data_IF_485877840589
#
_entry.id   IF_485877840589
#
_cell.length_a   1.000
_cell.length_b   1.000
_cell.length_c   1.000
_cell.angle_alpha   90.00
_cell.angle_beta   90.00
_cell.angle_gamma   90.00
#
_symmetry.space_group_name_H-M   'P 1'
#
loop_
_entity.id
_entity.type
_entity.pdbx_description
1 polymer ?
#
# COMPACT_ATOMS: atom_id res chain seq x y z
N UNK A 1 20.00 2.35 32.81
CA UNK A 1 18.38 2.93 32.35
C UNK A 1 17.81 3.22 31.76
N UNK A 2 17.39 4.90 32.37
CA UNK A 2 16.70 5.94 31.12
C UNK A 2 17.47 5.94 29.68
N UNK A 3 18.92 5.89 29.44
CA UNK A 3 19.23 5.81 28.16
C UNK A 3 18.29 4.57 27.53
N UNK A 4 18.31 3.59 27.98
CA UNK A 4 18.09 2.28 26.77
C UNK A 4 15.85 2.35 26.83
N UNK A 5 15.69 3.07 27.86
CA UNK A 5 14.57 3.71 27.77
C UNK A 5 13.75 4.40 26.41
N UNK A 6 14.83 5.40 26.26
CA UNK A 6 14.95 6.46 25.00
C UNK A 6 15.11 5.87 24.03
N UNK A 7 16.20 4.80 24.06
CA UNK A 7 16.18 4.74 22.70
C UNK A 7 15.37 3.73 21.79
N UNK A 8 14.24 2.88 23.14
CA UNK A 8 13.18 2.31 22.67
C UNK A 8 11.79 2.61 22.47
N UNK A 9 11.99 3.54 22.71
CA UNK A 9 10.71 4.78 22.51
C UNK A 9 11.08 5.35 21.05
N UNK A 10 12.32 5.81 20.83
CA UNK A 10 12.76 6.71 19.14
C UNK A 10 12.41 5.33 18.64
N UNK A 11 12.99 4.37 18.65
CA UNK A 11 12.40 3.16 17.84
C UNK A 11 11.41 2.63 17.36
N UNK A 12 10.17 2.73 18.81
CA UNK A 12 8.86 2.65 18.26
C UNK A 12 8.33 3.55 17.77
N UNK A 13 8.32 5.13 17.70
CA UNK A 13 8.26 6.17 16.68
C UNK A 13 8.40 6.05 15.57
N UNK A 14 9.75 5.84 15.43
CA UNK A 14 10.31 5.05 13.77
C UNK A 14 9.53 4.05 13.09
N UNK A 15 9.10 3.51 13.89
CA UNK A 15 8.63 1.90 13.28
C UNK A 15 6.75 2.38 12.80
N UNK A 16 6.20 3.61 13.56
CA UNK A 16 4.77 4.13 13.03
C UNK A 16 5.25 4.77 12.01
N UNK A 17 6.33 5.51 11.76
CA UNK A 17 6.98 6.58 10.59
C UNK A 17 7.44 5.55 9.11
N UNK A 18 7.90 4.95 9.37
CA UNK A 18 8.18 3.63 7.92
C UNK A 18 6.40 3.26 8.03
N UNK A 19 6.00 3.51 6.61
CA UNK A 19 4.65 2.96 6.20
C UNK A 19 5.09 1.52 6.24
N UNK A 20 4.26 1.09 7.01
CA UNK A 20 4.68 -0.87 7.35
C UNK A 20 4.32 -1.17 6.12
N UNK A 21 5.57 -1.88 5.44
CA UNK A 21 5.17 -2.46 4.07
C UNK A 21 4.23 -2.30 3.12
N UNK A 22 3.51 -1.24 2.42
CA UNK A 22 2.15 -1.50 1.96
C UNK A 22 1.54 -3.06 1.80
N UNK A 23 0.12 -3.09 2.29
CA UNK A 23 0.06 -4.49 2.30
C UNK A 23 -0.13 -4.99 0.53
N UNK A 24 0.22 -6.18 -0.18
CA UNK A 24 0.36 -6.48 -1.40
C UNK A 24 -0.83 -6.44 -1.34
N UNK A 25 -1.58 -6.43 -2.57
CA UNK A 25 -2.57 -6.85 -2.87
C UNK A 25 -2.77 -6.94 -4.40
N UNK A 26 -4.03 -7.21 -5.23
CA UNK A 26 -3.76 -8.39 -6.54
C UNK A 26 -2.74 -9.27 -6.91
N UNK A 27 -2.96 -10.64 -6.28
CA UNK A 27 -2.17 -11.36 -6.54
C UNK A 27 0.01 -10.82 -6.22
N UNK A 28 -0.35 -9.93 -5.60
CA UNK A 28 1.42 -9.38 -5.45
C UNK A 28 1.76 -8.22 -6.58
N UNK A 29 0.99 -8.12 -7.76
CA UNK A 29 1.06 -6.95 -8.73
C UNK A 29 0.90 -5.95 -7.96
N UNK A 30 0.02 -5.39 -7.38
CA UNK A 30 -0.77 -4.07 -6.18
C UNK A 30 -0.32 -3.89 -4.50
N UNK A 31 -0.33 -2.27 -4.16
CA UNK A 31 0.10 -2.22 -3.31
C UNK A 31 -1.73 -1.29 -2.74
N UNK A 32 -1.93 -1.75 -1.62
CA UNK A 32 -2.47 -1.11 -0.49
C UNK A 32 -2.07 0.80 -0.51
N UNK A 33 -3.05 1.56 -0.67
CA UNK A 33 -2.28 3.27 -0.44
C UNK A 33 -3.43 4.13 -0.28
N UNK A 34 -3.36 4.97 0.67
CA UNK A 34 -4.27 5.86 0.53
C UNK A 34 -4.69 6.70 -0.59
N UNK A 35 -3.60 7.17 -1.48
CA UNK A 35 -3.99 7.54 -3.21
C UNK A 35 -2.80 6.36 -3.86
N UNK A 36 -3.31 6.36 -5.05
CA UNK A 36 -2.54 5.52 -6.22
C UNK A 36 -1.64 6.86 -6.66
N UNK A 37 -0.19 6.43 -6.92
CA UNK A 37 0.51 7.11 -7.92
C UNK A 37 0.29 7.40 -8.91
N UNK A 38 0.26 8.58 -9.87
CA UNK A 38 0.01 8.49 -11.14
C UNK A 38 0.06 7.56 -12.73
N UNK A 39 1.45 6.59 -12.48
CA UNK A 39 1.43 5.29 -12.87
C UNK A 39 1.01 4.08 -12.60
N UNK A 40 0.11 4.08 -11.68
CA UNK A 40 -0.98 3.55 -10.56
C UNK A 40 -2.38 3.72 -11.11
N UNK A 41 -3.09 2.81 -11.10
CA UNK A 41 -4.94 2.96 -11.42
C UNK A 41 -4.95 2.27 -9.88
N UNK A 42 -6.38 2.62 -9.52
CA UNK A 42 -7.33 1.75 -8.49
C UNK A 42 -7.81 0.76 -9.17
N UNK A 43 -8.04 -0.77 -8.53
CA UNK A 43 -8.20 -1.44 -8.59
C UNK A 43 -9.19 -2.41 -7.89
N UNK A 44 -9.49 -2.55 -6.66
CA UNK A 44 -10.29 -2.76 -5.82
C UNK A 44 -9.87 -1.92 -4.23
N UNK A 45 -10.79 -1.86 -3.29
CA UNK A 45 -10.05 -1.67 -1.76
C UNK A 45 -9.97 -3.23 -1.34
N UNK A 46 -8.90 -2.54 -0.27
CA UNK A 46 -8.28 -3.05 0.58
C UNK A 46 -9.19 -2.94 2.00
N UNK A 47 -8.73 -4.38 2.43
CA UNK A 47 -9.30 -4.77 3.95
C UNK A 47 -9.68 -3.57 4.99
N UNK A 48 -8.17 -2.74 4.73
CA UNK A 48 -7.79 -1.38 5.59
C UNK A 48 -8.26 -0.33 5.02
N UNK A 49 -9.43 -0.16 4.35
CA UNK A 49 -10.23 0.39 3.78
C UNK A 49 -9.17 1.28 2.64
N UNK A 50 -8.12 1.01 2.01
CA UNK A 50 -7.14 1.65 1.39
C UNK A 50 -7.15 0.94 -0.44
N UNK A 51 -6.88 1.63 -1.53
CA UNK A 51 -7.05 1.72 -2.34
C UNK A 51 -6.10 0.77 -2.78
N UNK A 52 -6.22 -0.51 -3.47
CA UNK A 52 -5.74 -1.40 -4.18
C UNK A 52 -4.53 -0.50 -5.43
N UNK A 53 -3.44 -0.33 -5.35
CA UNK A 53 -2.92 0.28 -6.59
C UNK A 53 -2.08 -0.66 -7.19
N UNK A 54 -2.61 -0.88 -8.66
CA UNK A 54 -1.84 -1.89 -9.60
C UNK A 54 -1.16 -0.81 -10.98
N UNK A 55 0.17 -1.30 -11.14
CA UNK A 55 0.27 -0.89 -12.64
C UNK A 55 -0.64 -1.11 -13.71
N UNK A 56 -0.66 -0.67 -14.58
CA UNK A 56 -1.19 -0.78 -15.44
C UNK A 56 -1.08 -1.95 -16.53
N UNK A 57 -0.09 -2.35 -16.63
CA UNK A 57 0.29 -3.76 -17.15
C UNK A 57 -0.04 -5.03 -16.80
N UNK A 58 -0.79 -5.19 -15.18
CA UNK A 58 -1.47 -5.92 -14.51
C UNK A 58 -2.70 -5.96 -14.08
N UNK A 59 -3.37 -4.95 -14.50
CA UNK A 59 -4.74 -4.51 -14.74
C UNK A 59 -5.24 -5.81 -16.05
N UNK A 60 -6.66 -6.14 -15.95
CA UNK A 60 -7.18 -6.62 -16.92
C UNK A 60 -7.42 -5.64 -17.89
N UNK A 61 -6.81 -6.87 -18.95
CA UNK A 61 -7.44 -5.48 -20.36
C UNK A 61 -8.78 -5.64 -20.33
N UNK A 62 -9.36 -4.01 -20.51
CA UNK A 62 -10.66 -4.17 -20.20
C UNK A 62 -10.84 -4.82 -21.28
N UNK A 63 -11.63 -5.82 -21.76
CA UNK A 63 -12.35 -6.00 -23.00
C UNK A 63 -13.89 -5.14 -22.85
N UNK A 64 -13.18 -4.05 -23.63
CA UNK A 64 -14.39 -2.96 -24.04
C UNK A 64 -15.84 -4.11 -24.22
N UNK A 65 -16.70 -4.35 -23.08
CA UNK A 65 -17.95 -4.62 -23.28
C UNK A 65 -18.64 -4.11 -24.33
N UNK A 66 -18.74 -4.61 -25.73
CA UNK A 66 -19.45 -3.99 -26.88
C UNK A 66 -20.64 -4.21 -26.42
N UNK A 67 -21.28 -2.75 -25.67
CA UNK A 67 -22.94 -2.69 -25.36
C UNK A 67 -23.07 -1.85 -26.84
#
# INVERSE_FOLDING_TARGET
>A
MKLLLLTLAALLLLSQLTPGGTQKCWNLHGRCRQKCSRRERVYVYCTNNKLCCVKPKFQPREKLWPF
#
